data_IF_468860412283
#
_entry.id   IF_468860412283
#
_cell.length_a   1.000
_cell.length_b   1.000
_cell.length_c   1.000
_cell.angle_alpha   90.00
_cell.angle_beta   90.00
_cell.angle_gamma   90.00
#
_symmetry.space_group_name_H-M   'P 1'
#
loop_
_entity.id
_entity.type
_entity.pdbx_description
1 polymer ?
#
# COMPACT_ATOMS: atom_id res chain seq x y z
N UNK A 1 -0.13 -22.62 10.80
CA UNK A 1 -0.45 -22.14 9.22
C UNK A 1 0.58 -21.70 8.58
N UNK A 2 0.84 -22.37 7.96
CA UNK A 2 2.14 -21.99 6.83
C UNK A 2 1.36 -20.90 5.94
N UNK A 3 1.60 -19.65 5.86
CA UNK A 3 1.63 -18.94 4.94
C UNK A 3 2.66 -19.63 3.63
N UNK A 4 2.17 -20.15 2.78
CA UNK A 4 2.65 -20.37 1.63
C UNK A 4 2.58 -19.45 0.83
N UNK A 5 4.30 -18.20 0.88
CA UNK A 5 4.48 -17.52 0.22
C UNK A 5 4.82 -17.80 -0.84
N UNK A 6 4.00 -17.57 -1.77
CA UNK A 6 4.04 -18.29 -3.24
C UNK A 6 4.89 -17.25 -3.80
N UNK A 7 6.23 -18.07 -3.90
CA UNK A 7 7.49 -17.09 -4.19
C UNK A 7 7.32 -15.75 -5.69
N UNK A 8 6.25 -16.49 -6.01
CA UNK A 8 6.04 -15.87 -7.44
C UNK A 8 4.58 -15.03 -7.66
N UNK A 9 4.24 -14.59 -7.07
CA UNK A 9 3.29 -13.66 -6.47
C UNK A 9 3.66 -12.41 -6.78
N UNK A 10 4.99 -12.07 -6.57
CA UNK A 10 5.50 -10.68 -6.96
C UNK A 10 5.74 -10.46 -8.55
N UNK A 11 6.16 -11.31 -9.21
CA UNK A 11 6.68 -11.85 -10.87
C UNK A 11 5.36 -11.86 -11.25
N UNK A 12 4.39 -12.65 -11.10
CA UNK A 12 3.38 -12.76 -11.97
C UNK A 12 2.62 -11.48 -11.38
N UNK A 13 2.46 -10.45 -10.37
CA UNK A 13 1.91 -9.12 -10.30
C UNK A 13 2.71 -8.48 -11.06
N UNK A 14 3.71 -8.21 -11.18
CA UNK A 14 4.69 -7.39 -12.29
C UNK A 14 4.34 -7.53 -13.82
N UNK A 15 4.00 -9.14 -14.11
CA UNK A 15 3.80 -8.67 -14.94
C UNK A 15 2.51 -8.84 -15.62
N UNK A 16 1.57 -8.91 -14.89
CA UNK A 16 -0.11 -8.53 -14.91
C UNK A 16 -0.25 -7.10 -15.20
N UNK A 17 0.24 -5.89 -14.07
CA UNK A 17 0.63 -5.27 -14.63
C UNK A 17 1.22 -3.96 -15.60
N UNK A 18 2.27 -5.16 -16.55
CA UNK A 18 2.87 -4.51 -17.26
C UNK A 18 4.17 -3.94 -16.46
N UNK A 19 4.64 -4.02 -15.42
CA UNK A 19 5.47 -3.11 -14.94
C UNK A 19 7.06 -3.42 -15.43
N UNK A 20 7.95 -2.33 -15.75
CA UNK A 20 9.63 -2.74 -15.97
C UNK A 20 10.03 -3.80 -14.94
N UNK A 21 10.66 -4.20 -15.22
CA UNK A 21 11.90 -5.09 -14.28
C UNK A 21 12.62 -4.25 -13.92
N UNK A 22 12.76 -3.27 -13.97
CA UNK A 22 13.85 -1.93 -12.89
C UNK A 22 12.43 -1.78 -11.59
N UNK A 23 11.10 -1.94 -11.65
CA UNK A 23 10.27 -1.22 -10.80
C UNK A 23 10.87 -1.80 -9.26
N UNK A 24 10.63 -0.85 -7.95
CA UNK A 24 10.85 -1.54 -6.34
C UNK A 24 9.85 -1.13 -5.97
N UNK A 25 9.31 -1.88 -5.50
CA UNK A 25 8.47 -2.22 -4.37
C UNK A 25 8.65 -1.62 -2.84
N UNK A 26 7.75 -0.32 -2.60
CA UNK A 26 7.83 0.01 -1.57
C UNK A 26 7.30 -0.06 -0.54
N UNK A 27 6.07 -0.71 -0.36
CA UNK A 27 5.06 -1.27 0.22
C UNK A 27 4.16 -0.86 -0.32
N UNK A 28 3.04 -0.81 0.93
CA UNK A 28 1.73 -0.64 0.93
C UNK A 28 1.21 0.14 1.08
N UNK A 29 -0.04 1.35 0.27
CA UNK A 29 -0.57 2.39 1.05
C UNK A 29 -2.00 2.41 0.75
N UNK A 30 -2.55 3.35 1.47
CA UNK A 30 -4.31 3.34 1.77
C UNK A 30 -4.85 4.63 0.73
N UNK A 31 -5.23 4.48 0.30
CA UNK A 31 -6.10 5.29 -1.01
C UNK A 31 -7.87 5.20 -0.35
N UNK A 32 -8.15 6.49 -0.39
CA UNK A 32 -9.24 7.00 -0.06
C UNK A 32 -10.04 7.52 -1.46
N UNK A 33 -10.86 6.91 -2.10
CA UNK A 33 -11.69 7.02 -3.51
C UNK A 33 -13.12 8.16 -3.51
N UNK A 34 -12.99 8.18 -2.48
CA UNK A 34 -13.89 9.59 -2.06
C UNK A 34 -13.58 10.74 -2.11
N UNK A 35 -12.18 10.75 -2.08
CA UNK A 35 -11.13 12.20 -1.78
C UNK A 35 -9.88 12.31 -2.70
N UNK A 36 -9.79 10.98 -3.59
CA UNK A 36 -8.79 10.94 -4.44
C UNK A 36 -7.84 11.05 -3.77
N UNK A 37 -7.24 10.56 -2.88
CA UNK A 37 -5.84 10.95 -1.96
C UNK A 37 -5.48 9.58 -1.00
N UNK A 38 -4.37 9.54 -0.61
CA UNK A 38 -3.35 8.62 0.08
C UNK A 38 -3.66 9.10 1.49
N UNK A 39 -4.05 8.02 2.42
CA UNK A 39 -3.72 8.18 3.67
C UNK A 39 -3.40 7.22 4.39
N UNK A 40 -2.58 7.88 5.96
CA UNK A 40 -1.48 7.72 6.91
C UNK A 40 -3.01 7.36 8.31
N UNK A 41 -2.73 6.35 9.02
CA UNK A 41 -3.35 5.73 10.11
C UNK A 41 -1.72 6.30 11.19
N UNK A 42 -2.14 7.08 11.87
CA UNK A 42 -1.07 7.13 13.57
C UNK A 42 -2.37 6.67 15.11
N UNK A 43 -1.34 5.92 15.14
CA UNK A 43 -2.19 4.98 16.01
C UNK A 43 -1.60 5.20 17.41
N UNK A 44 -0.38 5.68 17.65
CA UNK A 44 0.57 6.11 18.43
C UNK A 44 0.32 6.89 19.54
N UNK A 45 -0.76 7.84 19.41
CA UNK A 45 -1.68 8.82 20.59
C UNK A 45 -2.85 8.02 20.80
N UNK A 46 -3.18 8.21 21.48
CA UNK A 46 -4.56 7.12 21.95
C UNK A 46 -5.92 7.80 21.30
N UNK A 47 -6.02 8.17 20.64
CA UNK A 47 -6.79 8.56 19.52
C UNK A 47 -6.42 8.03 18.25
N UNK A 48 -6.95 7.14 17.01
CA UNK A 48 -6.64 7.15 15.89
C UNK A 48 -6.26 8.25 14.92
N UNK A 49 -5.12 9.16 14.56
CA UNK A 49 -5.67 10.02 13.63
C UNK A 49 -5.13 9.75 11.94
N UNK A 50 -6.24 10.05 11.16
CA UNK A 50 -6.11 10.53 9.91
C UNK A 50 -5.33 11.45 9.28
N UNK A 51 -4.29 11.14 8.39
CA UNK A 51 -3.95 12.18 7.72
C UNK A 51 -3.77 11.83 6.06
N UNK A 52 -3.70 12.65 5.61
CA UNK A 52 -3.67 12.91 3.99
C UNK A 52 -1.58 13.07 3.62
N UNK A 53 -1.29 12.03 3.15
CA UNK A 53 -0.16 11.57 3.09
C UNK A 53 0.50 11.71 1.40
N UNK A 54 2.08 11.86 1.93
CA UNK A 54 2.35 11.58 0.52
C UNK A 54 2.44 10.02 0.29
N UNK A 55 2.14 9.22 -0.73
CA UNK A 55 2.65 7.46 -0.56
C UNK A 55 3.94 7.49 -0.36
N UNK A 56 4.46 7.92 -1.15
CA UNK A 56 6.37 7.75 -0.58
C UNK A 56 7.14 7.97 0.91
N UNK A 57 6.41 8.67 1.60
CA UNK A 57 6.27 9.15 2.94
C UNK A 57 5.38 8.08 3.51
N UNK A 58 4.81 6.97 3.50
CA UNK A 58 3.86 6.18 4.43
C UNK A 58 4.30 4.85 3.99
N UNK A 59 4.48 4.73 2.96
CA UNK A 59 4.62 3.13 2.27
C UNK A 59 5.69 2.37 3.10
N UNK A 60 6.76 2.75 3.90
CA UNK A 60 7.55 1.50 4.98
C UNK A 60 6.80 1.58 6.02
N UNK A 61 5.95 1.92 6.40
CA UNK A 61 4.62 2.21 7.64
C UNK A 61 3.84 0.82 7.51
N UNK A 62 3.50 0.19 6.18
CA UNK A 62 2.88 -1.03 5.77
C UNK A 62 3.68 -2.14 4.97
N UNK A 63 4.54 -2.57 4.77
CA UNK A 63 5.74 -3.26 4.44
C UNK A 63 5.00 -4.66 3.71
N UNK A 64 3.77 -4.85 4.57
CA UNK A 64 3.17 -5.65 4.43
C UNK A 64 1.44 -5.56 3.95
N UNK A 65 1.00 -6.75 3.20
CA UNK A 65 -0.74 -6.36 2.85
C UNK A 65 -1.79 -6.18 4.47
N UNK A 66 -0.74 -7.49 4.95
CA UNK A 66 -1.69 -7.49 6.58
C UNK A 66 -2.10 -6.28 7.14
N UNK A 67 -0.77 -5.67 6.95
CA UNK A 67 -0.76 -4.54 8.16
C UNK A 67 -1.39 -3.48 7.56
N UNK A 68 -1.72 -3.05 6.01
CA UNK A 68 -1.96 -2.26 5.32
C UNK A 68 -4.44 -3.02 5.47
N UNK A 69 -4.13 -4.04 5.89
CA UNK A 69 -5.87 -4.47 6.03
C UNK A 69 -6.03 -4.38 6.99
N UNK A 70 -5.23 -4.47 8.30
CA UNK A 70 -5.24 -4.16 9.42
C UNK A 70 -5.90 -2.73 9.60
N UNK A 71 -5.19 -2.08 9.12
CA UNK A 71 -5.45 -0.02 8.83
C UNK A 71 -7.07 0.02 8.12
N UNK A 72 -7.05 -0.99 7.18
CA UNK A 72 -8.43 -0.72 6.65
C UNK A 72 -9.58 -0.69 7.69
N UNK A 73 -9.52 -2.00 8.11
CA UNK A 73 -10.34 -2.59 8.93
C UNK A 73 -11.10 -1.95 9.85
N UNK A 74 -9.81 -1.00 10.87
CA UNK A 74 -9.92 0.11 11.80
C UNK A 74 -10.29 1.43 11.60
N UNK A 75 -11.18 1.44 10.25
CA UNK A 75 -11.59 3.15 9.83
C UNK A 75 -13.10 3.01 9.25
N UNK A 76 -13.43 1.48 8.73
CA UNK A 76 -14.65 1.52 8.07
C UNK A 76 -15.31 2.33 7.01
N UNK A 77 -14.05 3.05 6.62
CA UNK A 77 -14.23 4.36 5.39
C UNK A 77 -13.84 3.04 4.02
N UNK A 78 -14.32 3.86 2.99
CA UNK A 78 -14.37 3.51 1.45
C UNK A 78 -12.00 3.61 1.01
N UNK A 79 -11.84 2.69 1.68
CA UNK A 79 -10.00 2.92 1.77
C UNK A 79 -10.18 1.45 0.98
N UNK A 80 -9.15 1.85 -0.08
CA UNK A 80 -8.79 0.74 -1.02
C UNK A 80 -6.93 0.44 -0.55
N UNK A 81 -6.52 -0.33 -0.88
CA UNK A 81 -5.10 -0.65 -0.40
C UNK A 81 -4.30 -0.87 -1.43
N UNK A 82 -3.41 0.17 -1.97
CA UNK A 82 -2.38 0.01 -3.71
C UNK A 82 -0.99 -0.43 -3.22
N UNK A 83 -0.71 -1.17 -4.03
CA UNK A 83 1.11 -1.44 -3.81
C UNK A 83 2.01 -0.23 -4.72
N UNK A 84 2.90 0.21 -3.80
CA UNK A 84 3.53 1.16 -4.17
C UNK A 84 5.00 0.93 -5.08
N UNK A 85 5.21 1.38 -5.89
CA UNK A 85 6.28 1.30 -6.77
C UNK A 85 7.16 2.21 -7.11
N UNK A 86 8.32 2.39 -7.14
CA UNK A 86 9.32 3.37 -7.86
C UNK A 86 9.33 2.96 -9.16
N UNK A 87 9.40 3.70 -10.50
CA UNK A 87 9.95 2.94 -11.66
C UNK A 87 10.50 4.40 -12.00
N UNK A 88 12.27 4.12 -11.83
CA UNK A 88 13.05 4.96 -12.41
C UNK A 88 12.55 6.38 -11.32
N UNK A 89 12.43 7.18 -11.04
CA UNK A 89 12.25 8.67 -10.65
C UNK A 89 10.78 8.87 -10.11
N UNK A 90 10.01 7.93 -10.91
CA UNK A 90 8.44 8.09 -10.06
C UNK A 90 7.73 7.19 -9.60
N UNK A 91 7.03 7.36 -8.38
CA UNK A 91 6.10 6.65 -7.92
C UNK A 91 4.98 6.44 -8.10
N UNK A 92 4.39 5.19 -8.45
CA UNK A 92 3.26 4.70 -8.91
C UNK A 92 2.65 3.66 -7.92
N UNK A 93 1.18 3.81 -8.33
CA UNK A 93 0.46 3.22 -7.11
C UNK A 93 -0.46 2.43 -7.95
N UNK A 94 -0.80 1.12 -7.51
CA UNK A 94 -1.82 0.23 -8.05
C UNK A 94 -2.90 -0.42 -7.08
N UNK A 95 -3.75 -0.70 -7.75
CA UNK A 95 -4.85 -1.68 -6.66
C UNK A 95 -4.72 -2.96 -6.36
N UNK A 96 -4.69 -3.63 -5.23
CA UNK A 96 -4.11 -4.59 -4.90
C UNK A 96 -5.31 -5.52 -4.01
#
# INVERSE_FOLDING_TARGET
>A
MSVESNSKWFSDFMEELGLPSNSIFQGYVLYNTEHDGFMAINKETGQPRTHYVRPSAWAHRYPYIQLASDAVRSLNDHLEIHALFVIGKRFMAFPV
#
